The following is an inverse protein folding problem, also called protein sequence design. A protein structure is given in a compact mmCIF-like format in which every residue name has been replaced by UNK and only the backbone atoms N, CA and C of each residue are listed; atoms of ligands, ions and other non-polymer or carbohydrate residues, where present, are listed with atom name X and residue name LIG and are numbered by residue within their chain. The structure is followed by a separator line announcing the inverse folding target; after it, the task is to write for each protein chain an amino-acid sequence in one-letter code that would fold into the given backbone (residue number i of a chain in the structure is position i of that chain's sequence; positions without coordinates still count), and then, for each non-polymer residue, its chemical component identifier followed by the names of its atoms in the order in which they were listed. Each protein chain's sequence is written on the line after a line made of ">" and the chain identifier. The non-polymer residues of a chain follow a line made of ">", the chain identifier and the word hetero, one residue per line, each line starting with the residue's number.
data_IF_089990920881
#
_entry.id   IF_089990920881
#
_cell.length_a   1.000
_cell.length_b   1.000
_cell.length_c   1.000
_cell.angle_alpha   90.00
_cell.angle_beta   90.00
_cell.angle_gamma   90.00
#
_symmetry.space_group_name_H-M   'P 1'
#
loop_
_entity.id
_entity.type
_entity.pdbx_description
1 polymer ?
#
# COMPACT_ATOMS: atom_id res chain seq x y z
N UNK A 1 39.87 -18.90 -38.37
CA UNK A 1 39.49 -18.61 -37.66
C UNK A 1 38.20 -17.80 -37.43
N UNK A 2 36.79 -18.03 -36.98
CA UNK A 2 35.64 -17.82 -36.43
C UNK A 2 35.97 -17.83 -34.84
N UNK A 3 35.80 -16.36 -34.31
CA UNK A 3 35.79 -15.33 -33.53
C UNK A 3 34.75 -16.96 -32.49
N UNK A 4 34.89 -17.48 -31.40
CA UNK A 4 33.90 -17.52 -31.02
C UNK A 4 33.05 -16.56 -30.32
N UNK A 5 31.43 -16.91 -30.95
CA UNK A 5 30.45 -15.71 -30.68
C UNK A 5 29.96 -15.87 -29.21
N UNK A 6 30.36 -14.72 -28.41
CA UNK A 6 29.79 -14.27 -27.21
C UNK A 6 29.13 -15.27 -26.72
N UNK A 7 28.85 -15.72 -25.81
CA UNK A 7 27.36 -16.76 -25.14
C UNK A 7 26.65 -15.55 -24.64
N UNK A 8 25.57 -15.93 -25.26
CA UNK A 8 24.46 -15.14 -24.27
C UNK A 8 24.73 -14.74 -23.61
N UNK A 9 24.96 -13.01 -22.75
CA UNK A 9 24.82 -12.68 -21.41
C UNK A 9 23.85 -13.23 -20.65
N UNK A 10 24.03 -13.82 -19.30
CA UNK A 10 23.10 -14.49 -18.70
C UNK A 10 22.28 -13.28 -17.78
N UNK A 11 21.11 -13.13 -18.11
CA UNK A 11 20.76 -12.08 -17.40
C UNK A 11 21.04 -11.86 -15.96
N UNK A 12 21.61 -10.48 -15.26
CA UNK A 12 21.60 -10.69 -14.03
C UNK A 12 20.92 -10.93 -12.61
N UNK A 13 20.82 -11.94 -12.14
CA UNK A 13 19.61 -11.85 -11.22
C UNK A 13 18.89 -10.86 -10.49
N UNK A 14 17.69 -10.59 -10.51
CA UNK A 14 16.81 -9.39 -9.18
C UNK A 14 16.99 -9.82 -8.09
N UNK A 15 17.43 -9.19 -7.14
CA UNK A 15 17.94 -9.39 -5.98
C UNK A 15 16.99 -8.19 -5.12
N UNK A 16 16.84 -7.01 -5.37
CA UNK A 16 16.11 -6.09 -4.67
C UNK A 16 14.81 -6.37 -4.67
N UNK A 17 13.44 -6.82 -5.05
CA UNK A 17 12.45 -7.04 -5.24
C UNK A 17 12.18 -7.56 -3.56
N UNK A 18 12.81 -8.86 -3.79
CA UNK A 18 12.08 -9.29 -2.47
C UNK A 18 12.72 -8.64 -1.04
N UNK A 19 14.04 -7.90 -0.53
CA UNK A 19 14.00 -7.32 0.50
C UNK A 19 12.74 -5.86 0.75
N UNK A 20 11.76 -5.28 -0.60
CA UNK A 20 11.45 -4.63 -0.79
C UNK A 20 9.40 -5.41 -0.40
N UNK A 21 9.53 -6.26 -1.02
CA UNK A 21 8.22 -6.72 -0.75
C UNK A 21 7.94 -7.51 0.82
N UNK A 22 9.10 -8.01 1.25
CA UNK A 22 8.91 -7.79 2.59
C UNK A 22 8.88 -7.05 3.52
N UNK A 23 9.40 -6.01 3.40
CA UNK A 23 9.62 -4.40 3.95
C UNK A 23 8.16 -4.12 3.80
N UNK A 24 7.61 -4.20 2.67
CA UNK A 24 6.25 -3.47 2.77
C UNK A 24 5.40 -4.32 3.89
N UNK A 25 5.41 -5.74 3.09
CA UNK A 25 4.80 -6.62 3.97
C UNK A 25 4.81 -6.57 5.58
N UNK A 26 6.12 -6.33 6.38
CA UNK A 26 5.64 -5.87 7.73
C UNK A 26 5.29 -4.71 8.08
N UNK A 27 5.71 -3.51 6.98
CA UNK A 27 5.20 -3.00 7.69
C UNK A 27 3.23 -2.40 7.57
N UNK A 28 3.03 -3.10 6.74
CA UNK A 28 1.12 -3.54 6.76
C UNK A 28 1.04 -4.28 8.26
N UNK A 29 1.47 -5.29 8.62
CA UNK A 29 1.26 -6.12 9.28
C UNK A 29 1.73 -5.04 10.90
N UNK A 30 2.57 -4.03 10.75
CA UNK A 30 2.75 -3.47 12.11
C UNK A 30 1.91 -2.43 12.08
N UNK A 31 1.76 -2.07 10.85
CA UNK A 31 0.40 -0.71 10.75
C UNK A 31 -1.20 -1.48 11.29
N UNK A 32 -1.55 -2.90 10.94
CA UNK A 32 -2.47 -3.61 11.80
C UNK A 32 -2.62 -3.28 13.45
N UNK A 33 -1.46 -3.38 13.68
CA UNK A 33 -1.05 -3.94 14.77
C UNK A 33 -1.31 -2.09 15.53
N UNK A 34 -0.76 -1.23 15.20
CA UNK A 34 -0.95 -0.13 15.23
C UNK A 34 -2.32 0.50 15.57
N UNK A 35 -3.09 0.21 14.42
CA UNK A 35 -4.45 0.28 14.43
C UNK A 35 -5.30 -0.43 15.18
N UNK A 36 -5.42 -1.60 15.29
CA UNK A 36 -5.88 -2.14 16.50
C UNK A 36 -5.87 -2.03 17.35
N UNK A 37 -4.62 -1.41 18.11
CA UNK A 37 -4.10 -1.15 19.50
C UNK A 37 -4.87 0.29 19.60
N UNK A 38 -4.58 1.13 18.57
CA UNK A 38 -5.52 2.42 18.37
C UNK A 38 -7.03 2.50 19.25
N UNK A 39 -7.19 1.62 18.17
CA UNK A 39 -8.98 0.90 18.53
C UNK A 39 -9.48 1.34 19.51
N UNK A 40 -8.61 0.55 20.51
CA UNK A 40 -9.18 0.08 22.09
C UNK A 40 -9.25 1.28 22.81
N UNK A 41 -8.41 2.54 22.28
CA UNK A 41 -8.89 3.73 22.68
C UNK A 41 -10.28 4.34 22.09
N UNK A 42 -10.57 4.31 21.33
CA UNK A 42 -11.94 4.52 20.65
C UNK A 42 -13.29 4.58 21.89
N UNK A 43 -13.73 5.59 21.76
CA UNK A 43 -15.21 5.53 22.79
C UNK A 43 -16.42 4.64 22.32
N UNK A 44 -16.61 3.81 23.78
CA UNK A 44 -17.51 2.94 23.54
C UNK A 44 -18.62 2.71 22.77
N UNK A 45 -19.35 4.26 22.75
CA UNK A 45 -20.77 4.49 21.82
C UNK A 45 -20.24 4.94 20.41
N UNK A 46 -19.01 5.03 20.21
CA UNK A 46 -18.82 5.12 18.99
C UNK A 46 -18.66 3.69 17.90
N UNK A 47 -19.85 3.17 17.11
CA UNK A 47 -19.96 2.08 16.60
C UNK A 47 -19.27 2.13 15.18
N UNK A 48 -20.00 3.41 14.41
CA UNK A 48 -19.54 3.57 12.89
C UNK A 48 -17.57 3.44 13.10
N UNK A 49 -16.74 3.97 13.96
CA UNK A 49 -15.23 4.53 14.06
C UNK A 49 -15.18 3.11 14.00
N UNK A 50 -15.65 2.04 15.41
CA UNK A 50 -14.86 1.04 15.21
C UNK A 50 -15.02 -0.15 14.33
N UNK A 51 -16.07 0.15 13.43
CA UNK A 51 -16.25 -0.90 12.25
C UNK A 51 -15.26 -0.23 10.78
N UNK A 52 -15.23 0.73 11.18
CA UNK A 52 -14.29 1.69 10.29
C UNK A 52 -12.60 1.07 9.99
N UNK A 53 -12.19 1.19 11.47
CA UNK A 53 -10.95 0.51 12.30
C UNK A 53 -10.98 -0.86 11.50
N UNK A 54 -12.01 -1.68 11.92
CA UNK A 54 -11.94 -2.81 11.85
C UNK A 54 -11.58 -3.38 10.53
N UNK A 55 -12.24 -2.37 9.89
CA UNK A 55 -12.47 -2.86 8.54
C UNK A 55 -10.78 -2.38 7.51
N UNK A 56 -10.41 -1.19 8.43
CA UNK A 56 -8.97 -0.98 7.53
C UNK A 56 -7.81 -2.08 8.20
N UNK A 57 -8.27 -2.66 9.35
CA UNK A 57 -7.09 -3.61 9.99
C UNK A 57 -7.29 -4.93 9.27
N UNK A 58 -8.53 -5.79 8.81
CA UNK A 58 -8.47 -6.23 8.11
C UNK A 58 -7.65 -6.32 6.86
N UNK A 59 -8.10 -5.47 5.67
CA UNK A 59 -7.42 -5.05 4.54
C UNK A 59 -5.63 -4.94 4.71
N UNK A 60 -5.32 -4.48 5.99
CA UNK A 60 -3.99 -4.47 5.96
C UNK A 60 -3.44 -5.84 6.36
N UNK A 61 -4.07 -6.20 7.28
CA UNK A 61 -3.76 -8.09 7.30
C UNK A 61 -3.69 -8.55 6.11
N UNK A 62 -4.73 -8.72 5.73
CA UNK A 62 -5.14 -9.16 4.47
C UNK A 62 -3.60 -9.10 3.27
N UNK A 63 -3.70 -7.79 2.89
CA UNK A 63 -2.69 -7.58 1.91
C UNK A 63 -1.27 -7.58 2.49
N UNK A 64 -1.16 -7.39 3.77
CA UNK A 64 0.30 -7.84 4.48
C UNK A 64 0.87 -9.34 4.46
N UNK A 65 -0.51 -10.18 4.94
CA UNK A 65 -0.15 -11.80 4.75
C UNK A 65 0.23 -12.24 3.27
N UNK A 66 -0.58 -11.80 2.50
CA UNK A 66 -0.45 -11.63 0.80
C UNK A 66 0.92 -11.68 0.30
N UNK A 67 1.50 -10.44 0.88
CA UNK A 67 2.78 -10.10 0.08
C UNK A 67 3.86 -10.44 0.92
N UNK A 68 4.07 -11.38 2.47
CA UNK A 68 4.95 -12.09 3.45
C UNK A 68 4.81 -13.54 2.22
N UNK A 69 3.70 -14.15 2.12
CA UNK A 69 3.43 -15.32 1.37
C UNK A 69 4.43 -15.26 0.37
N UNK A 70 3.95 -14.07 -0.79
CA UNK A 70 4.51 -13.69 -1.85
C UNK A 70 6.19 -13.48 -1.47
N UNK A 71 6.87 -12.95 -0.65
CA UNK A 71 8.25 -12.62 -0.56
C UNK A 71 9.15 -13.93 -0.46
N UNK A 72 7.84 -15.01 0.66
CA UNK A 72 8.88 -15.84 1.04
C UNK A 72 8.81 -16.65 0.13
N UNK A 73 7.49 -16.97 -0.88
CA UNK A 73 7.50 -18.32 -2.42
C UNK A 73 8.40 -17.89 -2.85
N UNK A 74 8.92 -16.16 -3.61
CA UNK A 74 9.97 -15.74 -4.37
C UNK A 74 11.21 -16.19 -3.84
N UNK A 75 11.68 -16.58 -3.08
CA UNK A 75 12.85 -17.15 -2.12
C UNK A 75 13.68 -18.13 -2.44
N UNK A 76 12.65 -18.79 -2.71
CA UNK A 76 12.42 -20.27 -3.21
C UNK A 76 12.30 -20.79 -5.07
N UNK A 77 12.07 -19.32 -5.55
CA UNK A 77 11.53 -19.53 -7.03
C UNK A 77 13.05 -19.25 -7.51
N UNK A 78 12.95 -19.74 -9.21
CA UNK A 78 13.79 -19.42 -9.98
C UNK A 78 13.71 -18.13 -10.78
N UNK A 79 14.54 -16.76 -10.80
CA UNK A 79 14.46 -15.39 -10.81
C UNK A 79 14.03 -15.10 -12.32
N UNK A 80 12.76 -14.24 -12.03
CA UNK A 80 12.38 -13.68 -13.60
C UNK A 80 13.32 -12.93 -14.48
N UNK A 81 13.22 -12.93 -15.92
CA UNK A 81 14.22 -12.49 -16.43
C UNK A 81 13.13 -10.56 -16.29
N UNK A 82 14.23 -9.78 -16.66
CA UNK A 82 13.61 -8.32 -17.17
C UNK A 82 13.16 -8.07 -17.99
N UNK A 83 11.66 -7.85 -17.96
CA UNK A 83 10.63 -6.76 -18.86
C UNK A 83 10.57 -5.72 -19.26
N UNK A 84 10.89 -5.30 -20.30
CA UNK A 84 11.40 -3.83 -20.71
C UNK A 84 9.78 -3.11 -20.99
N UNK A 85 8.60 -4.23 -21.25
CA UNK A 85 7.56 -3.58 -21.45
C UNK A 85 6.89 -3.13 -20.50
N UNK A 86 6.07 -2.21 -20.12
CA UNK A 86 4.99 -1.85 -18.82
C UNK A 86 4.42 -3.63 -19.25
N UNK A 87 4.15 -4.01 -17.40
CA UNK A 87 3.41 -4.82 -17.55
C UNK A 87 2.06 -4.84 -16.98
N UNK A 88 0.74 -5.21 -17.56
CA UNK A 88 -0.93 -5.00 -17.22
C UNK A 88 -0.83 -4.48 -15.96
N UNK A 89 -0.12 -5.80 -14.74
CA UNK A 89 -0.40 -5.69 -13.36
C UNK A 89 0.41 -3.57 -12.83
N UNK A 90 1.03 -3.59 -13.53
CA UNK A 90 1.70 -2.28 -13.23
C UNK A 90 0.47 -1.08 -13.34
N UNK A 91 -0.24 -1.18 -14.88
CA UNK A 91 -0.91 -0.29 -15.01
C UNK A 91 -2.45 -0.24 -14.15
N UNK A 92 -2.74 -1.40 -13.64
CA UNK A 92 -3.98 -1.90 -12.97
C UNK A 92 -3.41 -1.25 -11.64
N UNK A 93 -2.10 -1.29 -11.10
CA UNK A 93 -1.82 -0.69 -9.75
C UNK A 93 -1.86 0.31 -9.88
N UNK A 94 -1.34 1.29 -10.54
CA UNK A 94 -1.58 2.74 -10.82
C UNK A 94 -3.22 3.10 -10.65
N UNK A 95 -3.84 2.33 -11.68
CA UNK A 95 -5.11 2.77 -11.85
C UNK A 95 -5.87 2.88 -10.48
N UNK A 96 -5.70 1.83 -9.55
CA UNK A 96 -6.20 1.60 -8.65
C UNK A 96 -5.77 2.35 -7.46
N UNK A 97 -4.65 2.95 -7.58
CA UNK A 97 -3.70 4.36 -6.35
C UNK A 97 -4.24 4.92 -6.91
N UNK A 98 -4.83 5.70 -8.24
CA UNK A 98 -5.40 6.84 -8.08
C UNK A 98 -6.94 6.66 -7.59
N UNK A 99 -7.50 5.64 -8.01
CA UNK A 99 -8.80 5.45 -7.65
C UNK A 99 -8.74 5.32 -6.41
N UNK A 100 -7.97 5.24 -5.58
CA UNK A 100 -8.27 4.64 -3.70
C UNK A 100 -8.02 6.21 -3.32
N UNK A 101 -6.91 6.86 -4.17
CA UNK A 101 -6.44 8.18 -3.54
C UNK A 101 -7.84 8.98 -3.97
N UNK A 102 -8.67 9.10 -4.76
CA UNK A 102 -9.76 10.07 -5.34
C UNK A 102 -10.84 9.80 -3.88
N UNK A 103 -11.49 8.51 -4.19
CA UNK A 103 -12.06 8.11 -3.12
C UNK A 103 -11.81 8.55 -1.75
N UNK A 104 -11.02 8.46 -0.96
CA UNK A 104 -10.43 9.19 0.08
C UNK A 104 -10.43 10.51 0.09
N UNK A 105 -9.87 10.96 -0.98
CA UNK A 105 -10.30 12.54 -0.95
C UNK A 105 -11.49 13.00 -1.31
N UNK A 106 -12.78 12.48 -1.91
CA UNK A 106 -13.74 12.73 -1.99
C UNK A 106 -14.81 12.35 -1.04
N UNK A 107 -14.78 11.20 0.03
CA UNK A 107 -15.50 10.50 0.62
C UNK A 107 -15.04 10.88 2.01
N UNK A 108 -14.53 11.84 2.09
CA UNK A 108 -14.19 13.10 3.62
C UNK A 108 -13.03 13.89 3.80
N UNK A 109 -11.52 12.99 3.17
CA UNK A 109 -10.49 13.31 3.12
C UNK A 109 -10.13 14.68 3.12
N UNK A 110 -10.69 15.29 2.36
CA UNK A 110 -10.48 16.81 1.66
C UNK A 110 -11.30 17.86 3.28
N UNK A 111 -12.52 16.94 3.65
CA UNK A 111 -13.08 17.49 5.25
C UNK A 111 -12.37 17.61 6.04
N UNK A 112 -11.80 16.56 6.50
CA UNK A 112 -10.64 16.37 7.55
C UNK A 112 -9.73 17.12 7.31
N UNK A 113 -9.25 17.19 5.98
CA UNK A 113 -8.11 18.07 6.02
C UNK A 113 -8.33 19.45 6.07
N UNK A 114 -9.58 20.19 5.61
CA UNK A 114 -10.60 21.32 6.01
C UNK A 114 -10.32 21.78 7.56
N UNK A 115 -10.95 21.15 8.11
CA UNK A 115 -10.96 21.28 9.94
C UNK A 115 -9.57 21.04 10.37
N UNK A 116 -8.73 20.07 9.84
CA UNK A 116 -7.05 20.59 10.61
C UNK A 116 -6.78 22.06 10.31
N UNK A 117 -6.79 22.43 9.07
CA UNK A 117 -5.96 23.55 8.71
C UNK A 117 -6.97 24.92 9.36
N UNK A 118 -8.24 24.60 9.23
CA UNK A 118 -9.16 25.91 10.11
C UNK A 118 -9.10 25.81 11.79
N UNK A 119 -8.02 24.39 12.72
CA UNK A 119 -7.43 24.65 13.63
C UNK A 119 -8.93 23.95 14.32
N UNK A 120 -9.75 23.60 13.82
CA UNK A 120 -10.27 22.28 14.41
C UNK A 120 -9.92 20.85 14.70
N UNK A 121 -10.78 19.90 15.50
CA UNK A 121 -10.68 18.92 15.95
C UNK A 121 -10.96 17.89 14.39
N UNK A 122 -10.47 17.30 13.96
CA UNK A 122 -10.66 16.34 12.75
C UNK A 122 -12.23 15.16 13.34
N UNK A 123 -12.39 14.61 12.09
CA UNK A 123 -13.29 13.51 12.32
C UNK A 123 -12.77 12.04 11.96
N UNK A 124 -12.78 11.47 12.81
CA UNK A 124 -12.34 9.93 12.49
C UNK A 124 -13.09 9.58 11.18
N UNK A 125 -14.06 9.54 10.92
CA UNK A 125 -14.93 9.30 10.10
C UNK A 125 -15.12 9.37 8.85
N UNK A 126 -14.37 10.98 8.65
CA UNK A 126 -13.90 12.11 7.28
C UNK A 126 -12.41 11.59 7.12
N UNK A 127 -11.75 11.36 7.93
CA UNK A 127 -10.53 10.75 7.20
C UNK A 127 -10.66 9.28 7.15
N UNK A 128 -11.13 8.44 7.22
CA UNK A 128 -11.34 7.64 6.78
C UNK A 128 -12.00 6.67 6.27
N UNK A 129 -13.13 7.29 5.80
CA UNK A 129 -14.05 6.52 4.97
C UNK A 129 -14.14 5.76 3.84
N UNK A 130 -12.98 6.66 3.12
CA UNK A 130 -12.88 6.65 1.63
C UNK A 130 -11.45 5.59 1.78
N UNK A 131 -10.64 5.33 2.59
CA UNK A 131 -9.86 4.34 3.57
C UNK A 131 -10.84 3.05 3.16
N UNK A 132 -11.35 3.21 3.75
CA UNK A 132 -12.61 1.74 4.27
C UNK A 132 -13.47 1.38 3.06
N UNK A 133 -13.61 2.42 2.50
CA UNK A 133 -14.56 2.19 0.93
C UNK A 133 -13.88 1.61 -0.26
N UNK A 134 -12.38 2.19 -0.23
CA UNK A 134 -11.66 2.27 -1.59
C UNK A 134 -10.53 0.67 -0.52
N UNK A 135 -10.75 0.05 0.60
CA UNK A 135 -9.77 -1.38 0.93
C UNK A 135 -8.68 -2.21 0.04
N UNK A 136 -9.93 -2.82 -1.13
CA UNK A 136 -9.55 -3.35 -1.43
C UNK A 136 -8.72 -2.87 -2.78
N UNK A 137 -8.94 -1.61 -3.16
CA UNK A 137 -8.11 -0.84 -4.31
C UNK A 137 -6.74 -0.70 -3.47
N UNK A 138 -6.47 0.02 -2.86
CA UNK A 138 -5.37 0.72 -2.04
C UNK A 138 -4.37 -0.54 -1.63
N UNK A 139 -4.94 -1.67 -1.07
CA UNK A 139 -4.05 -3.14 -0.92
C UNK A 139 -4.10 -3.89 -2.19
N UNK A 140 -4.84 -3.97 -3.32
CA UNK A 140 -4.26 -4.38 -4.80
C UNK A 140 -3.43 -3.44 -5.23
N UNK A 141 -3.23 -2.09 -4.83
CA UNK A 141 -1.38 -1.06 -5.29
C UNK A 141 -0.62 -1.49 -5.23
N UNK A 142 -0.35 -2.41 -3.60
CA UNK A 142 0.31 -2.63 -2.83
C UNK A 142 0.51 -4.28 -3.57
N UNK A 143 0.10 -4.38 -3.90
CA UNK A 143 0.06 -6.08 -4.50
C UNK A 143 0.74 -5.95 -5.65
N UNK A 144 -0.07 -5.08 -6.09
CA UNK A 144 0.35 -5.27 -8.36
C UNK A 144 1.19 -4.36 -8.07
N UNK A 145 1.68 -3.48 -7.05
CA UNK A 145 2.95 -2.40 -7.23
C UNK A 145 4.27 -3.29 -7.27
N UNK A 146 4.12 -3.86 -5.83
CA UNK A 146 5.34 -5.13 -5.69
C UNK A 146 5.32 -6.00 -7.40
N UNK A 147 4.88 -6.46 -7.49
CA UNK A 147 4.85 -7.05 -9.00
C UNK A 147 5.28 -6.55 -9.83
N UNK A 148 4.68 -5.22 -10.19
CA UNK A 148 5.11 -4.60 -11.29
C UNK A 148 6.40 -3.53 -10.92
N UNK A 149 7.24 -3.55 -9.76
CA UNK A 149 8.44 -3.17 -9.29
C UNK A 149 9.43 -4.64 -9.75
N UNK A 150 10.26 -4.36 -10.92
CA UNK A 150 11.36 -5.00 -11.31
C UNK A 150 12.40 -4.56 -11.25
N UNK A 151 13.77 -4.85 -10.96
CA UNK A 151 15.20 -4.04 -11.00
C UNK A 151 15.67 -4.35 -12.21
N UNK A 152 16.00 -3.24 -12.97
CA UNK A 152 16.32 -3.58 -14.85
C UNK A 152 14.98 -3.39 -16.24
N UNK A 153 13.70 -3.61 -15.46
CA UNK A 153 12.38 -3.07 -16.38
C UNK A 153 12.93 -2.00 -16.58
N UNK A 154 11.84 -1.66 -17.78
CA UNK A 154 11.71 -0.18 -18.45
C UNK A 154 11.57 0.79 -17.20
N UNK A 155 11.85 1.84 -17.26
CA UNK A 155 11.47 3.40 -16.76
C UNK A 155 10.40 3.68 -16.33
N UNK A 156 9.36 3.33 -17.31
CA UNK A 156 8.16 3.89 -17.84
C UNK A 156 7.63 2.75 -16.71
N UNK A 157 8.11 1.13 -16.08
CA UNK A 157 7.01 0.30 -15.65
C UNK A 157 7.48 0.57 -14.50
N UNK A 158 8.50 0.65 -14.05
CA UNK A 158 9.41 1.04 -12.71
C UNK A 158 8.70 2.25 -11.62
N UNK A 159 8.67 3.86 -12.39
CA UNK A 159 8.10 4.93 -12.07
C UNK A 159 6.41 4.68 -12.37
N UNK A 160 5.74 3.79 -12.62
CA UNK A 160 4.34 3.82 -12.55
C UNK A 160 3.90 2.60 -11.13
N UNK A 161 5.15 1.82 -10.86
CA UNK A 161 5.27 1.02 -9.56
C UNK A 161 5.55 2.00 -8.29
N UNK A 162 6.39 2.46 -8.77
CA UNK A 162 6.51 3.47 -7.55
C UNK A 162 5.88 4.31 -7.09
N UNK A 163 5.44 4.73 -8.13
CA UNK A 163 3.95 5.50 -8.33
C UNK A 163 2.83 5.06 -7.31
N UNK A 164 2.45 3.96 -7.32
CA UNK A 164 1.57 3.31 -7.41
C UNK A 164 1.58 3.08 -5.83
N UNK A 165 2.79 2.37 -5.83
CA UNK A 165 3.22 2.56 -3.66
C UNK A 165 3.39 3.33 -3.30
N UNK A 166 3.88 4.69 -3.87
CA UNK A 166 3.96 5.99 -3.02
C UNK A 166 2.19 6.29 -2.58
N UNK A 167 1.75 6.11 -3.57
CA UNK A 167 0.35 6.70 -3.36
C UNK A 167 -0.32 5.62 -1.97
N UNK A 168 -0.23 4.02 -2.09
CA UNK A 168 -0.53 3.62 -1.49
C UNK A 168 -0.21 3.43 -0.30
N UNK A 169 1.19 4.03 0.28
CA UNK A 169 2.13 4.47 1.09
C UNK A 169 1.43 5.87 1.93
N UNK A 170 1.50 7.00 1.43
CA UNK A 170 0.36 7.83 1.84
C UNK A 170 -1.34 7.55 2.25
N UNK A 171 -1.67 6.76 1.58
CA UNK A 171 -2.93 6.47 2.05
C UNK A 171 -3.08 5.39 3.27
N UNK A 172 -1.88 4.71 3.19
CA UNK A 172 -1.62 3.90 4.87
C UNK A 172 -0.80 5.16 5.90
N UNK A 173 -0.59 6.23 5.62
CA UNK A 173 0.09 7.18 6.58
C UNK A 173 -1.38 8.22 6.96
N UNK A 174 -2.04 8.33 6.31
CA UNK A 174 -3.39 8.23 6.52
C UNK A 174 -4.60 8.46 8.07
N UNK A 175 -4.00 6.43 7.33
CA UNK A 175 -5.20 6.08 7.97
C UNK A 175 -4.31 5.67 9.01
N UNK A 176 -3.01 5.60 9.90
CA UNK A 176 -2.48 5.56 11.05
C UNK A 176 -2.72 6.80 11.67
N UNK A 177 -2.58 7.66 10.82
CA UNK A 177 -2.19 8.96 11.66
C UNK A 177 -3.79 9.28 12.02
N UNK A 178 -4.95 9.04 11.59
CA UNK A 178 -6.62 9.13 11.65
C UNK A 178 -6.55 8.15 12.89
N UNK A 179 -6.25 7.08 12.64
CA UNK A 179 -6.62 5.92 13.36
C UNK A 179 -5.49 6.16 15.71
N UNK A 180 -4.52 6.87 15.34
CA UNK A 180 -3.48 6.62 16.15
C UNK A 180 -4.28 8.36 16.86
N UNK A 181 -4.51 9.64 16.25
CA UNK A 181 -4.83 10.58 16.61
C UNK A 181 -6.23 10.52 17.26
N UNK A 182 -7.41 9.84 16.54
CA UNK A 182 -8.40 8.94 17.14
C UNK A 182 -8.71 8.51 18.62
N UNK A 183 -7.90 7.38 18.65
CA UNK A 183 -7.32 6.36 19.80
C UNK A 183 -6.66 7.49 20.99
N UNK A 184 -6.25 8.73 21.00
CA UNK A 184 -5.32 9.28 21.83
C UNK A 184 -6.01 10.26 22.20
N UNK A 185 -7.39 10.86 21.68
CA UNK A 185 -8.56 11.26 21.96
C UNK A 185 -7.91 13.14 21.32
N UNK A 186 -7.26 13.43 20.29
CA UNK A 186 -6.63 14.45 19.75
C UNK A 186 -7.67 14.92 18.38
N UNK A 187 -8.64 13.55 18.16
CA UNK A 187 -9.76 14.12 16.90
C UNK A 187 -10.85 13.81 17.81
N UNK A 188 -12.06 13.89 16.98
CA UNK A 188 -13.16 13.73 17.31
C UNK A 188 -13.88 12.29 16.34
#
# INVERSE_FOLDING_TARGET
>A
MTDPTPAPAVPKPTTAVIPLTFAIAVSLLVAAVINGISAFGFPINAPVEQVYSFGITVDLLVAGVILLVRALVHRHRLRAEPVDRVVVLTIVAAALSVVAFATWLFAGGLDDIGLLAAGQRGRYMYGTAGLFFAGAAWCLAFIFGTIGYRKGGGRLNTGLSVGALAVAFLLLAAALAAGVSYGLGLTD
#
